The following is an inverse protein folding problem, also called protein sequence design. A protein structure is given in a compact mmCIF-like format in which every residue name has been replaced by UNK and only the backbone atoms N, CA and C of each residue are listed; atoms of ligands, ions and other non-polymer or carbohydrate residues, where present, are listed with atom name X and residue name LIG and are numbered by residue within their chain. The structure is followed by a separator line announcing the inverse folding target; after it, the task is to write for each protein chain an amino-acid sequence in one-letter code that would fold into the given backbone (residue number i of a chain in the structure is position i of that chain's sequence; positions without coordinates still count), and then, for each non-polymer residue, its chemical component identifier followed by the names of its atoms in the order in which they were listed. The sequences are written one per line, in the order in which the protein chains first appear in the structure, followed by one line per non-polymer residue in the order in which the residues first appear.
data_IF_826014750486
#
_entry.id   IF_826014750486
#
_cell.length_a   1.000
_cell.length_b   1.000
_cell.length_c   1.000
_cell.angle_alpha   90.00
_cell.angle_beta   90.00
_cell.angle_gamma   90.00
#
_symmetry.space_group_name_H-M   'P 1'
#
loop_
_entity.id
_entity.type
_entity.pdbx_description
1 polymer ?
#
# COMPACT_ATOMS: atom_id res chain seq x y z
N UNK A 1 -14.14 -25.07 -5.62
CA UNK A 1 -12.66 -24.32 -5.09
C UNK A 1 -12.62 -22.79 -5.88
N UNK A 2 -13.12 -21.88 -5.59
CA UNK A 2 -12.92 -20.57 -6.28
C UNK A 2 -11.86 -20.19 -5.81
N UNK A 3 -10.63 -20.38 -6.73
CA UNK A 3 -9.54 -19.37 -6.37
C UNK A 3 -9.99 -17.76 -6.93
N UNK A 4 -10.81 -17.03 -6.23
CA UNK A 4 -10.77 -15.96 -6.78
C UNK A 4 -9.34 -14.66 -6.67
N UNK A 5 -9.08 -14.50 -7.75
CA UNK A 5 -7.71 -13.46 -7.34
C UNK A 5 -8.04 -12.25 -7.40
N UNK A 6 -8.10 -11.84 -5.93
CA UNK A 6 -9.08 -10.97 -5.08
C UNK A 6 -7.85 -9.63 -5.37
N UNK A 7 -7.86 -8.63 -6.38
CA UNK A 7 -6.75 -8.29 -6.81
C UNK A 7 -7.45 -6.34 -6.08
N UNK A 8 -7.75 -6.85 -4.63
CA UNK A 8 -8.43 -5.53 -3.95
C UNK A 8 -7.01 -4.83 -3.37
N UNK A 9 -6.41 -3.67 -4.44
CA UNK A 9 -5.59 -2.74 -4.25
C UNK A 9 -6.17 -1.45 -3.14
N UNK A 10 -5.51 -1.46 -2.02
CA UNK A 10 -5.97 -0.15 -1.34
C UNK A 10 -4.67 0.95 -1.91
N UNK A 11 -5.80 1.54 -2.84
CA UNK A 11 -4.68 2.80 -3.49
C UNK A 11 -4.57 4.14 -2.48
N UNK A 12 -3.65 4.05 -1.53
CA UNK A 12 -3.17 4.73 -0.89
C UNK A 12 -3.21 6.02 -1.46
N UNK A 13 -2.79 6.27 -2.53
CA UNK A 13 -2.27 6.77 -3.85
C UNK A 13 -3.84 8.25 -4.07
N UNK A 14 -4.53 7.86 -3.81
CA UNK A 14 -5.47 8.78 -3.58
C UNK A 14 -6.96 7.61 -2.19
N UNK A 15 -6.44 8.66 -1.45
CA UNK A 15 -6.97 8.23 -0.11
C UNK A 15 -8.67 7.91 -0.29
N UNK A 16 -9.20 6.78 -0.56
CA UNK A 16 -10.41 6.58 -1.40
C UNK A 16 -10.40 5.27 -0.88
N UNK A 17 -11.67 5.41 -0.41
CA UNK A 17 -12.39 3.47 0.09
C UNK A 17 -12.33 2.90 -1.42
N UNK A 18 -13.02 1.77 -1.28
CA UNK A 18 -13.12 0.85 -2.05
C UNK A 18 -14.46 1.25 -3.04
N UNK A 19 -15.03 2.06 -2.81
CA UNK A 19 -16.40 2.60 -3.47
C UNK A 19 -15.91 4.32 -3.99
N UNK A 20 -14.56 4.89 -3.85
CA UNK A 20 -14.19 6.12 -4.53
C UNK A 20 -14.61 7.54 -3.76
N UNK A 21 -15.23 7.22 -2.05
CA UNK A 21 -14.85 8.35 -1.21
C UNK A 21 -13.81 8.92 -0.69
N UNK A 22 -13.33 9.60 -0.25
CA UNK A 22 -12.32 10.59 0.14
C UNK A 22 -12.16 10.33 1.65
N UNK A 23 -11.15 9.59 2.29
CA UNK A 23 -11.20 9.19 3.55
C UNK A 23 -10.32 10.31 4.53
N UNK A 24 -9.53 11.16 3.65
CA UNK A 24 -9.51 12.10 4.25
C UNK A 24 -9.99 12.62 5.26
N UNK A 25 -9.43 12.99 6.38
CA UNK A 25 -10.72 13.71 7.92
C UNK A 25 -12.08 12.98 8.00
N UNK A 26 -11.57 11.66 7.88
CA UNK A 26 -13.21 10.77 8.06
C UNK A 26 -12.73 9.34 8.65
N UNK A 27 -11.39 9.17 7.99
CA UNK A 27 -11.40 7.27 8.88
C UNK A 27 -10.08 7.76 9.55
N UNK A 28 -10.66 6.61 10.73
CA UNK A 28 -10.02 6.56 12.07
C UNK A 28 -9.30 5.21 11.90
N UNK A 29 -7.71 5.18 12.17
CA UNK A 29 -7.14 4.16 12.33
C UNK A 29 -5.37 4.58 12.99
N UNK A 30 -4.21 3.85 12.59
CA UNK A 30 -3.27 3.72 13.59
C UNK A 30 -2.41 4.30 12.38
N UNK A 31 -2.54 5.23 11.39
CA UNK A 31 -1.69 5.94 10.43
C UNK A 31 -0.19 6.01 10.48
N UNK A 32 0.82 5.72 9.67
CA UNK A 32 2.13 6.03 9.59
C UNK A 32 2.48 7.40 9.57
N UNK A 33 3.26 8.67 10.00
CA UNK A 33 3.22 9.78 10.26
C UNK A 33 4.92 9.77 9.90
N UNK A 34 5.80 10.95 9.81
CA UNK A 34 6.60 11.46 9.69
C UNK A 34 7.71 10.61 10.97
N UNK A 35 6.41 11.09 11.88
CA UNK A 35 7.39 10.76 13.72
C UNK A 35 7.67 8.99 13.78
N UNK A 36 7.14 8.04 13.06
CA UNK A 36 7.18 6.83 12.86
C UNK A 36 8.65 6.28 12.17
N UNK A 37 9.07 7.37 12.21
CA UNK A 37 10.77 7.34 10.98
C UNK A 37 11.91 7.74 12.02
N UNK A 38 13.21 6.66 12.22
CA UNK A 38 13.89 7.36 12.65
C UNK A 38 15.26 6.93 12.17
N UNK A 39 16.09 7.90 11.46
CA UNK A 39 16.95 7.95 10.92
C UNK A 39 18.77 7.97 11.88
N UNK A 40 19.70 7.16 11.62
CA UNK A 40 20.84 7.49 12.25
C UNK A 40 21.46 8.52 11.88
N UNK A 41 21.26 9.51 11.18
CA UNK A 41 21.52 10.04 10.64
C UNK A 41 20.56 11.94 10.23
N UNK A 42 19.44 11.83 11.11
CA UNK A 42 18.60 12.48 11.24
C UNK A 42 17.83 13.05 9.84
N UNK A 43 18.69 12.16 8.73
CA UNK A 43 17.25 12.16 7.72
C UNK A 43 16.04 12.30 7.76
N UNK A 44 14.58 13.15 6.96
CA UNK A 44 13.61 12.78 6.95
C UNK A 44 13.04 11.78 6.32
N UNK A 45 11.96 11.52 6.41
CA UNK A 45 10.91 9.87 5.24
C UNK A 45 11.46 10.34 3.71
N UNK A 46 11.43 11.67 3.49
CA UNK A 46 11.34 12.07 2.00
C UNK A 46 12.83 11.62 1.62
N UNK A 47 14.01 11.49 2.71
CA UNK A 47 14.84 11.34 2.03
C UNK A 47 15.53 10.06 1.90
N UNK A 48 15.12 8.88 2.24
CA UNK A 48 15.52 7.68 2.68
C UNK A 48 15.79 6.78 1.15
N UNK A 49 15.58 7.64 -0.05
CA UNK A 49 15.69 6.55 -1.21
C UNK A 49 15.27 4.97 -0.95
N UNK A 50 15.91 4.19 -1.45
CA UNK A 50 15.63 2.79 -1.64
C UNK A 50 15.89 1.75 -0.09
N UNK A 51 15.41 1.41 0.46
CA UNK A 51 15.31 0.64 1.96
C UNK A 51 15.42 -0.46 1.44
N UNK A 52 16.51 -1.35 1.76
CA UNK A 52 16.49 -2.60 2.48
C UNK A 52 16.62 -3.29 3.52
N UNK A 53 17.06 -4.52 3.13
CA UNK A 53 17.53 -5.59 4.59
C UNK A 53 18.93 -5.02 4.92
N UNK A 54 19.52 -5.04 6.34
CA UNK A 54 20.94 -4.75 6.55
C UNK A 54 21.74 -6.01 5.77
N UNK A 55 22.58 -5.03 5.24
CA UNK A 55 23.90 -5.87 4.90
C UNK A 55 24.30 -6.47 5.85
N UNK A 56 25.27 -7.70 5.64
CA UNK A 56 25.99 -8.63 6.40
C UNK A 56 25.56 -8.83 7.64
N UNK A 57 24.26 -9.16 7.34
CA UNK A 57 23.33 -9.52 9.21
C UNK A 57 24.18 -10.94 9.04
N UNK A 58 24.16 -11.68 10.26
CA UNK A 58 24.05 -11.09 11.61
C UNK A 58 25.54 -10.48 11.98
N UNK A 59 26.21 -10.90 11.51
CA UNK A 59 27.87 -10.03 11.80
C UNK A 59 27.67 -8.28 11.83
N UNK A 60 27.01 -7.14 11.26
CA UNK A 60 26.81 -6.39 11.42
C UNK A 60 26.48 -5.49 12.44
N UNK A 61 25.77 -6.43 13.25
CA UNK A 61 25.12 -6.17 14.69
C UNK A 61 26.03 -6.05 15.75
N UNK A 62 27.08 -6.74 15.39
CA UNK A 62 28.09 -6.98 16.39
C UNK A 62 29.21 -5.94 16.46
N UNK A 63 29.91 -5.66 15.33
CA UNK A 63 30.88 -5.05 14.87
C UNK A 63 30.38 -3.37 14.22
N UNK A 64 29.40 -3.21 14.19
CA UNK A 64 28.67 -1.68 13.54
C UNK A 64 28.06 -0.78 14.32
N UNK A 65 28.99 0.24 15.43
CA UNK A 65 28.42 1.56 16.08
C UNK A 65 27.21 2.23 15.78
N UNK A 66 27.24 2.51 13.92
CA UNK A 66 25.95 3.22 13.60
C UNK A 66 24.63 2.57 13.73
N UNK A 67 24.51 0.93 13.69
CA UNK A 67 23.56 0.33 14.06
C UNK A 67 23.12 0.02 15.30
N UNK A 68 24.37 -0.22 16.40
CA UNK A 68 24.06 -0.15 18.03
C UNK A 68 23.73 1.46 18.25
N UNK A 69 24.22 2.64 17.71
CA UNK A 69 22.89 3.61 17.74
C UNK A 69 21.31 3.67 17.68
N UNK A 70 21.51 3.12 16.73
CA UNK A 70 19.55 2.90 16.65
C UNK A 70 19.19 1.85 17.15
N UNK A 71 19.68 0.93 17.54
CA UNK A 71 18.63 -0.17 18.14
C UNK A 71 19.40 -1.14 19.71
N UNK A 72 20.57 -0.12 19.50
CA UNK A 72 21.43 -0.87 21.13
C UNK A 72 20.42 -0.41 22.63
N UNK A 73 20.65 -1.26 23.56
CA UNK A 73 20.29 -0.85 24.80
C UNK A 73 20.03 0.68 24.96
N UNK A 74 20.77 1.69 24.43
CA UNK A 74 20.73 2.93 24.55
C UNK A 74 20.75 4.05 23.43
N UNK A 75 20.13 3.32 21.82
CA UNK A 75 20.03 3.77 21.25
C UNK A 75 18.93 4.36 20.99
N UNK A 76 18.24 5.13 19.62
CA UNK A 76 17.32 6.39 19.67
C UNK A 76 15.73 5.07 19.56
N UNK A 77 16.32 3.81 19.72
CA UNK A 77 14.81 2.60 19.24
C UNK A 77 15.23 1.55 19.86
N UNK A 78 15.13 1.81 21.59
CA UNK A 78 15.92 1.02 22.49
C UNK A 78 15.17 -0.43 22.19
N UNK A 79 15.36 -1.68 22.16
CA UNK A 79 15.20 -2.66 21.84
C UNK A 79 16.03 -3.90 22.53
N UNK A 80 14.95 -4.95 23.20
CA UNK A 80 15.35 -5.60 23.88
C UNK A 80 15.55 -7.17 23.11
N UNK A 81 14.80 -7.30 21.91
CA UNK A 81 15.28 -8.51 21.19
C UNK A 81 15.15 -7.99 19.98
N UNK A 82 16.01 -9.12 19.22
CA UNK A 82 16.34 -8.73 17.68
C UNK A 82 16.04 -10.08 16.92
N UNK A 83 14.86 -9.77 15.87
CA UNK A 83 14.86 -11.10 15.11
C UNK A 83 14.60 -10.67 13.21
N UNK A 84 14.92 -12.22 12.64
CA UNK A 84 14.82 -11.70 11.41
C UNK A 84 13.60 -12.93 11.16
N UNK A 85 12.73 -12.09 10.21
CA UNK A 85 11.48 -12.93 9.83
C UNK A 85 11.39 -12.80 8.60
N UNK A 86 11.45 -14.23 7.87
CA UNK A 86 10.84 -14.51 6.19
C UNK A 86 9.61 -13.91 6.00
N UNK A 87 9.25 -14.93 4.70
CA UNK A 87 8.00 -14.90 4.02
C UNK A 87 7.53 -16.56 5.35
N UNK A 88 5.85 -16.11 5.03
CA UNK A 88 5.27 -17.09 6.38
C UNK A 88 5.52 -18.45 5.24
N UNK A 89 5.26 -19.51 6.20
CA UNK A 89 4.81 -20.73 6.25
C UNK A 89 3.71 -20.72 5.65
N UNK A 90 3.23 -22.02 4.94
CA UNK A 90 1.68 -22.50 4.79
C UNK A 90 0.90 -22.84 5.86
N UNK A 91 1.58 -22.80 7.23
CA UNK A 91 0.95 -22.91 8.45
C UNK A 91 0.76 -22.06 9.13
N UNK A 92 1.59 -20.79 9.29
CA UNK A 92 1.77 -19.82 9.45
C UNK A 92 0.16 -19.14 8.84
N UNK A 93 0.23 -18.93 7.35
CA UNK A 93 -0.85 -18.67 6.67
C UNK A 93 -1.68 -18.69 6.97
N UNK A 94 -2.29 -20.08 7.18
CA UNK A 94 -3.50 -20.46 8.20
C UNK A 94 -4.15 -19.48 9.12
N UNK A 95 -3.41 -19.06 9.56
CA UNK A 95 -3.75 -17.73 11.04
C UNK A 95 -4.33 -16.71 10.43
N UNK A 96 -4.17 -16.28 9.43
CA UNK A 96 -4.24 -15.13 8.55
C UNK A 96 -5.33 -15.18 7.43
N UNK A 97 -5.96 -16.69 7.04
CA UNK A 97 -6.89 -17.39 6.28
C UNK A 97 -8.30 -16.84 6.61
N UNK A 98 -9.16 -15.46 5.53
CA UNK A 98 -10.13 -14.57 5.66
C UNK A 98 -9.79 -13.37 5.91
N UNK A 99 -8.65 -13.10 6.39
CA UNK A 99 -8.40 -11.76 6.43
C UNK A 99 -7.89 -10.23 5.29
N UNK A 100 -8.01 -9.24 5.49
CA UNK A 100 -8.09 -8.91 4.51
C UNK A 100 -6.83 -7.77 4.88
N UNK A 101 -5.64 -7.90 4.86
CA UNK A 101 -4.44 -7.26 5.36
C UNK A 101 -3.70 -6.09 4.26
N UNK A 102 -3.34 -5.40 4.71
CA UNK A 102 -3.21 -3.73 4.03
C UNK A 102 -1.73 -3.67 3.74
N UNK A 103 -1.40 -2.87 2.57
CA UNK A 103 -0.17 -2.66 2.84
C UNK A 103 0.06 -1.26 3.56
N UNK A 104 1.61 -0.88 4.29
CA UNK A 104 1.80 -0.30 5.20
C UNK A 104 0.75 0.35 6.48
N UNK A 105 -0.04 -1.01 6.93
CA UNK A 105 -1.00 -1.13 8.06
C UNK A 105 -0.29 -1.95 8.76
N UNK A 106 0.66 -2.17 9.36
CA UNK A 106 1.36 -3.08 10.34
C UNK A 106 0.60 -3.11 11.49
N UNK A 107 0.44 -1.81 11.74
CA UNK A 107 -0.56 -1.85 13.54
C UNK A 107 -1.97 -2.60 13.14
N UNK A 108 -2.86 -1.95 12.39
CA UNK A 108 -4.02 -2.45 11.86
C UNK A 108 -4.02 -4.34 11.92
N UNK A 109 -3.40 -4.71 10.65
CA UNK A 109 -2.99 -5.95 10.73
C UNK A 109 -2.81 -6.81 11.69
N UNK A 110 -1.80 -6.38 12.29
CA UNK A 110 -1.41 -7.54 13.62
C UNK A 110 -2.28 -7.21 14.69
N UNK A 111 -3.32 -6.21 15.10
CA UNK A 111 -4.51 -5.89 15.85
C UNK A 111 -5.77 -6.98 15.32
N UNK A 112 -5.56 -6.86 14.13
CA UNK A 112 -6.64 -7.83 13.43
C UNK A 112 -6.40 -9.17 13.12
N UNK A 113 -5.23 -9.36 13.33
CA UNK A 113 -4.92 -11.10 13.15
C UNK A 113 -4.79 -11.16 15.00
N UNK A 114 -4.49 -10.19 15.86
CA UNK A 114 -4.44 -10.93 17.28
C UNK A 114 -6.29 -11.05 17.38
N UNK A 115 -7.27 -10.27 16.91
CA UNK A 115 -8.24 -10.53 17.34
C UNK A 115 -8.99 -11.62 16.51
N UNK A 116 -8.43 -11.60 15.23
CA UNK A 116 -9.02 -13.16 14.58
C UNK A 116 -8.52 -14.62 15.39
N UNK A 117 -6.76 -14.39 15.61
CA UNK A 117 -6.72 -15.93 15.59
C UNK A 117 -6.19 -16.10 17.88
N UNK A 118 -6.29 -14.59 18.06
CA UNK A 118 -5.41 -14.84 19.48
C UNK A 118 -3.66 -14.76 19.68
N UNK A 119 -3.17 -14.39 18.63
CA UNK A 119 -1.84 -13.91 18.39
C UNK A 119 -1.79 -12.38 19.04
N UNK A 120 -0.68 -12.92 19.98
CA UNK A 120 -0.03 -11.68 20.65
C UNK A 120 0.70 -10.96 19.71
N UNK A 121 -0.08 -9.46 20.38
CA UNK A 121 0.95 -8.38 19.33
C UNK A 121 2.00 -7.92 19.80
N UNK A 122 3.27 -7.85 19.29
CA UNK A 122 4.53 -7.52 19.80
C UNK A 122 4.87 -5.99 18.82
N UNK A 123 5.59 -5.01 19.62
CA UNK A 123 5.70 -3.69 19.32
C UNK A 123 7.16 -3.07 19.10
N UNK A 124 7.08 -2.82 17.86
CA UNK A 124 8.48 -2.35 18.16
C UNK A 124 8.83 -1.77 16.68
N UNK A 125 10.24 -1.71 16.17
CA UNK A 125 10.68 -1.53 14.60
C UNK A 125 11.28 -2.37 13.84
N UNK A 126 10.79 -1.92 12.30
CA UNK A 126 11.65 -2.67 11.63
C UNK A 126 12.89 -2.39 10.81
N UNK A 127 13.35 -2.80 11.17
CA UNK A 127 15.20 -2.26 10.76
C UNK A 127 15.32 -2.19 9.41
N UNK A 128 15.77 -1.07 8.58
CA UNK A 128 16.06 -1.07 7.32
C UNK A 128 17.35 -0.46 7.31
N UNK A 129 18.17 -0.95 6.29
CA UNK A 129 19.70 0.16 5.63
C UNK A 129 18.75 0.98 4.55
N UNK A 130 19.76 1.68 4.39
CA UNK A 130 19.62 2.76 2.98
C UNK A 130 20.47 2.10 1.95
N UNK A 131 19.91 1.60 0.76
CA UNK A 131 20.89 0.99 -0.06
C UNK A 131 21.65 1.79 -1.39
N UNK A 132 21.01 2.75 -1.57
CA UNK A 132 21.95 4.34 -2.09
C UNK A 132 22.86 4.72 -1.03
N UNK A 133 23.51 4.28 0.09
CA UNK A 133 24.51 5.10 0.90
C UNK A 133 25.65 3.35 0.99
N UNK A 134 26.36 3.73 1.42
CA UNK A 134 28.29 2.54 1.78
C UNK A 134 27.39 1.63 2.78
N UNK A 135 27.59 0.72 2.68
CA UNK A 135 27.09 -1.03 3.77
C UNK A 135 27.78 -0.16 4.88
N UNK A 136 26.51 -0.09 5.80
CA UNK A 136 26.86 0.21 7.54
C UNK A 136 26.26 1.25 7.95
N UNK A 137 26.29 2.43 6.72
CA UNK A 137 26.41 3.83 7.31
C UNK A 137 25.17 4.46 7.74
N UNK A 138 24.06 4.19 6.84
CA UNK A 138 22.54 4.93 7.23
C UNK A 138 21.43 3.51 7.69
N UNK A 139 20.94 3.93 8.85
CA UNK A 139 19.87 2.87 8.76
C UNK A 139 18.55 3.67 9.41
N UNK A 140 17.35 2.92 8.83
CA UNK A 140 16.06 3.65 9.32
C UNK A 140 15.88 2.19 9.89
N UNK A 141 15.00 3.06 11.33
CA UNK A 141 13.71 2.61 11.77
C UNK A 141 12.30 2.50 11.39
N UNK A 142 11.50 1.69 11.17
CA UNK A 142 10.12 2.32 10.89
C UNK A 142 9.18 2.00 12.12
N UNK A 143 8.27 2.43 13.04
CA UNK A 143 7.67 2.06 14.16
C UNK A 143 6.84 0.64 13.01
N UNK A 144 6.46 -0.36 13.62
CA UNK A 144 5.95 -1.39 12.70
C UNK A 144 5.52 -2.51 14.09
N UNK A 145 4.73 -3.21 14.16
CA UNK A 145 3.62 -4.16 14.80
C UNK A 145 3.89 -5.49 14.06
N UNK A 146 3.63 -6.45 14.71
CA UNK A 146 3.47 -7.94 14.27
C UNK A 146 3.19 -8.71 15.25
N UNK A 147 3.03 -10.15 15.28
CA UNK A 147 2.37 -11.27 16.06
C UNK A 147 3.74 -12.09 16.68
N UNK A 148 3.39 -12.32 18.25
CA UNK A 148 4.07 -13.47 18.50
C UNK A 148 3.37 -15.20 18.21
N UNK A 149 4.14 -15.78 18.10
CA UNK A 149 3.18 -17.80 17.52
C UNK A 149 4.19 -18.09 18.79
N UNK A 150 4.24 -19.73 19.26
CA UNK A 150 4.52 -20.25 19.93
C UNK A 150 6.59 -20.65 19.88
N UNK A 151 6.42 -20.75 18.16
CA UNK A 151 7.69 -20.61 17.27
C UNK A 151 8.42 -19.33 17.55
N UNK A 152 8.15 -18.48 17.31
CA UNK A 152 9.02 -17.42 17.17
C UNK A 152 7.99 -16.06 16.95
N UNK A 153 8.21 -15.34 16.02
CA UNK A 153 7.54 -13.97 15.64
C UNK A 153 7.07 -14.46 13.91
N UNK A 154 5.90 -13.64 13.87
CA UNK A 154 5.57 -13.40 12.44
C UNK A 154 4.74 -12.60 12.08
N UNK A 155 4.73 -11.95 10.74
CA UNK A 155 4.58 -10.37 10.39
C UNK A 155 3.40 -10.60 8.92
N UNK A 156 2.62 -10.22 9.21
CA UNK A 156 1.50 -10.48 7.65
C UNK A 156 1.36 -9.69 7.03
N UNK A 157 1.68 -8.38 7.12
CA UNK A 157 1.46 -6.98 6.54
C UNK A 157 2.12 -7.37 5.07
N UNK A 158 0.96 -7.41 4.21
CA UNK A 158 1.74 -7.54 2.61
C UNK A 158 3.29 -6.81 2.14
N UNK A 159 4.70 -7.15 1.93
CA UNK A 159 5.39 -6.70 1.72
C UNK A 159 5.70 -6.41 0.39
N UNK A 160 6.71 -5.55 -0.27
CA UNK A 160 7.53 -5.62 -1.32
C UNK A 160 8.31 -7.05 -1.08
N UNK A 161 8.25 -7.40 -2.60
CA UNK A 161 9.05 -8.54 -3.00
C UNK A 161 10.42 -8.48 -3.26
N UNK A 162 10.94 -7.19 -2.93
CA UNK A 162 12.68 -7.28 -2.38
C UNK A 162 12.65 -7.21 -1.33
N UNK A 163 11.61 -7.21 -0.47
CA UNK A 163 11.67 -7.40 0.82
C UNK A 163 11.58 -8.82 1.84
N UNK A 164 11.77 -9.90 0.84
CA UNK A 164 12.03 -11.49 1.40
C UNK A 164 12.21 -11.58 2.89
N UNK A 165 12.85 -11.09 3.53
CA UNK A 165 13.19 -11.03 5.40
C UNK A 165 13.24 -9.49 5.66
N UNK A 166 12.84 -9.28 6.96
CA UNK A 166 12.72 -8.44 7.95
C UNK A 166 13.39 -8.17 8.86
N UNK A 167 14.29 -7.27 9.25
CA UNK A 167 14.83 -7.15 10.72
C UNK A 167 13.84 -6.36 11.89
N UNK A 168 13.38 -7.67 12.51
CA UNK A 168 12.26 -6.75 13.69
C UNK A 168 13.28 -6.48 14.85
N UNK A 169 12.44 -5.41 15.80
CA UNK A 169 13.20 -5.20 17.20
C UNK A 169 12.16 -4.64 17.59
N UNK A 170 12.12 -5.57 18.94
CA UNK A 170 10.94 -5.47 20.10
C UNK A 170 11.73 -4.13 20.76
N UNK A 171 11.03 -3.23 20.87
CA UNK A 171 10.79 -2.24 21.81
C UNK A 171 10.80 -2.61 23.17
N UNK A 172 12.19 -1.96 23.76
CA UNK A 172 12.47 -2.35 25.38
C UNK A 172 10.91 -1.45 25.83
N UNK A 173 10.41 -0.69 25.61
CA UNK A 173 9.45 0.16 26.31
C UNK A 173 8.06 -0.09 25.52
N UNK A 174 6.91 0.33 25.41
CA UNK A 174 5.77 0.11 24.59
C UNK A 174 5.73 1.50 23.91
N UNK A 175 5.58 1.38 22.58
CA UNK A 175 5.97 2.08 21.84
C UNK A 175 4.28 2.74 21.55
N UNK A 176 3.37 2.28 21.94
CA UNK A 176 2.10 2.80 21.45
C UNK A 176 1.80 4.05 20.15
N UNK A 177 0.83 3.88 19.77
CA UNK A 177 0.42 4.37 18.31
C UNK A 177 -0.94 4.36 18.31
N UNK A 178 -1.28 5.82 18.73
CA UNK A 178 -2.75 6.42 18.56
C UNK A 178 -3.72 6.36 17.76
N UNK A 179 -4.40 6.16 17.69
CA UNK A 179 -5.70 5.97 16.45
C UNK A 179 -5.81 7.56 16.56
N UNK A 180 -5.93 8.27 15.28
CA UNK A 180 -5.50 9.59 14.59
C UNK A 180 -6.61 9.68 13.26
N UNK A 181 -7.66 10.24 13.16
CA UNK A 181 -8.22 10.71 11.84
C UNK A 181 -7.05 11.31 10.77
N UNK A 182 -7.45 10.12 9.46
CA UNK A 182 -6.47 10.50 8.25
C UNK A 182 -6.01 11.91 8.40
N UNK A 183 -4.88 12.17 8.28
CA UNK A 183 -4.89 13.26 7.90
C UNK A 183 -4.03 13.63 6.25
N UNK A 184 -3.95 14.56 5.59
CA UNK A 184 -3.74 14.78 4.02
C UNK A 184 -2.30 14.36 4.39
N UNK A 185 -1.58 15.02 5.19
CA UNK A 185 0.25 14.58 5.37
C UNK A 185 0.75 13.04 5.30
N UNK A 186 -0.88 12.54 6.20
CA UNK A 186 -0.44 10.78 6.15
C UNK A 186 -0.90 9.85 5.01
N UNK A 187 -2.06 10.73 4.25
CA UNK A 187 -2.41 10.07 3.18
C UNK A 187 -1.01 10.45 1.91
N UNK A 188 -0.74 11.46 1.77
CA UNK A 188 0.34 12.14 0.84
C UNK A 188 1.39 11.20 1.16
N UNK A 189 2.22 10.44 2.61
CA UNK A 189 3.43 9.93 3.05
C UNK A 189 2.68 8.51 2.27
N UNK A 190 1.75 8.33 2.68
CA UNK A 190 1.92 6.45 2.52
C UNK A 190 1.13 6.17 1.00
N UNK A 191 0.82 7.49 0.36
CA UNK A 191 0.65 7.26 -1.23
C UNK A 191 2.33 7.07 -2.06
N UNK A 192 2.97 8.02 -1.25
CA UNK A 192 4.66 8.09 -1.93
C UNK A 192 5.43 6.64 -1.29
N UNK A 193 4.69 5.78 0.24
CA UNK A 193 5.29 4.80 0.43
C UNK A 193 5.17 3.35 -0.50
N UNK A 194 3.36 3.86 -0.84
CA UNK A 194 3.23 2.74 -1.63
C UNK A 194 4.08 2.75 -3.04
N UNK A 195 3.93 3.92 -3.35
CA UNK A 195 4.89 4.22 -5.22
C UNK A 195 6.61 3.43 -4.64
N UNK A 196 7.32 3.98 -3.62
CA UNK A 196 8.66 3.57 -3.28
C UNK A 196 8.94 2.45 -2.99
N UNK A 197 7.38 1.60 -2.57
CA UNK A 197 8.07 0.60 -2.25
C UNK A 197 7.04 -0.56 -2.93
N UNK A 198 6.49 -0.23 -3.85
CA UNK A 198 5.55 -1.35 -4.37
C UNK A 198 5.42 -0.49 -6.17
N UNK A 199 6.07 0.62 -6.16
CA UNK A 199 5.46 0.95 -7.59
C UNK A 199 6.40 0.41 -8.72
N UNK A 200 7.77 -0.18 -8.38
CA UNK A 200 9.15 -0.12 -9.80
C UNK A 200 9.33 -1.22 -10.09
N UNK A 201 8.27 -2.53 -9.90
CA UNK A 201 8.23 -3.87 -10.37
C UNK A 201 7.33 -4.02 -12.36
N UNK A 202 7.63 -3.00 -12.81
CA UNK A 202 6.90 -2.86 -13.96
C UNK A 202 7.89 -3.55 -14.85
N UNK A 203 9.31 -3.35 -15.06
CA UNK A 203 10.70 -4.04 -15.71
C UNK A 203 11.32 -5.41 -15.95
N UNK A 204 10.24 -6.45 -15.15
CA UNK A 204 11.27 -7.41 -15.28
C UNK A 204 10.61 -8.58 -15.55
N UNK A 205 9.95 -8.26 -16.46
CA UNK A 205 9.03 -9.19 -17.87
C UNK A 205 9.67 -9.28 -19.00
N UNK A 206 10.90 -9.38 -19.37
CA UNK A 206 11.99 -9.62 -20.84
C UNK A 206 11.17 -10.77 -21.52
N UNK A 207 9.92 -10.59 -22.14
CA UNK A 207 9.46 -11.19 -23.02
C UNK A 207 8.31 -10.74 -24.03
N UNK A 208 7.57 -9.87 -23.20
CA UNK A 208 6.21 -9.01 -23.87
C UNK A 208 6.00 -7.93 -23.71
N UNK A 209 6.38 -7.07 -24.79
CA UNK A 209 6.03 -5.84 -25.01
C UNK A 209 4.56 -5.23 -24.61
N UNK A 210 4.40 -4.98 -23.54
CA UNK A 210 2.68 -4.63 -22.94
C UNK A 210 2.80 -3.48 -23.62
N UNK A 211 4.09 -2.19 -23.96
CA UNK A 211 3.43 -0.83 -24.58
C UNK A 211 2.22 -1.40 -26.10
N UNK A 212 2.65 -2.05 -26.40
CA UNK A 212 1.85 -2.82 -28.05
C UNK A 212 0.07 -2.74 -27.53
N UNK A 213 -0.17 -3.62 -26.80
CA UNK A 213 -1.13 -3.98 -26.22
C UNK A 213 -1.98 -2.84 -25.36
N UNK A 214 -1.98 -2.35 -24.48
CA UNK A 214 -1.77 -0.90 -23.84
C UNK A 214 -2.25 0.29 -24.98
N UNK A 215 -1.27 0.50 -26.15
CA UNK A 215 -2.02 1.63 -26.71
C UNK A 215 -2.62 0.95 -27.82
N UNK A 216 -2.93 -0.47 -28.09
CA UNK A 216 -3.81 -0.79 -28.97
C UNK A 216 -5.47 -0.57 -28.57
N UNK A 217 -5.42 -1.02 -27.00
CA UNK A 217 -7.19 -1.12 -26.13
C UNK A 217 -7.38 1.11 -26.36
N UNK A 218 -5.97 1.90 -26.34
CA UNK A 218 -6.66 3.17 -26.46
C UNK A 218 -7.20 3.32 -27.58
N UNK A 219 -6.62 2.98 -28.90
CA UNK A 219 -6.89 3.49 -30.04
C UNK A 219 -8.31 2.59 -29.88
N UNK A 220 -8.63 1.45 -29.50
CA UNK A 220 -9.67 1.21 -29.72
C UNK A 220 -11.15 1.90 -29.22
N UNK A 221 -10.44 2.26 -27.98
CA UNK A 221 -11.57 3.12 -26.56
C UNK A 221 -11.49 4.06 -27.45
N UNK A 222 -10.24 5.06 -27.78
CA UNK A 222 -10.54 6.24 -28.86
C UNK A 222 -11.58 5.96 -30.55
N UNK A 223 -11.93 4.88 -30.29
CA UNK A 223 -12.24 4.63 -32.07
C UNK A 223 -14.03 4.57 -31.47
N UNK A 224 -14.16 3.81 -30.90
CA UNK A 224 -15.28 3.65 -30.07
C UNK A 224 -16.06 4.64 -29.60
N UNK A 225 -15.14 5.75 -28.88
CA UNK A 225 -15.81 6.94 -28.06
C UNK A 225 -16.52 7.97 -29.47
N UNK A 226 -15.61 7.67 -30.71
CA UNK A 226 -15.83 8.62 -31.82
C UNK A 226 -17.06 8.05 -32.34
N UNK A 227 -17.26 6.79 -32.56
CA UNK A 227 -18.56 6.05 -32.73
C UNK A 227 -19.89 6.34 -32.39
N UNK A 228 -19.50 6.93 -30.80
CA UNK A 228 -20.64 7.07 -30.45
C UNK A 228 -21.06 8.39 -30.05
N UNK A 229 -20.29 9.08 -30.23
CA UNK A 229 -20.13 10.78 -30.57
C UNK A 229 -20.92 10.66 -31.46
N UNK A 230 -20.98 10.17 -32.87
CA UNK A 230 -21.69 10.40 -34.12
C UNK A 230 -22.61 9.78 -34.34
N UNK A 231 -22.97 8.29 -33.64
CA UNK A 231 -24.86 7.99 -33.37
C UNK A 231 -25.18 9.19 -32.72
N UNK A 232 -24.41 9.44 -31.74
CA UNK A 232 -25.66 10.56 -30.87
C UNK A 232 -25.97 11.85 -31.43
N UNK A 233 -25.00 12.32 -32.13
CA UNK A 233 -25.30 13.22 -33.55
C UNK A 233 -26.64 13.15 -34.39
N UNK A 234 -26.31 11.80 -35.20
CA UNK A 234 -26.94 11.27 -35.78
C UNK A 234 -28.57 11.37 -35.07
N UNK A 235 -28.60 10.52 -34.01
CA UNK A 235 -30.01 10.69 -33.06
C UNK A 235 -30.54 12.25 -33.18
N UNK A 236 -30.21 12.87 -32.58
CA UNK A 236 -30.43 14.13 -32.49
C UNK A 236 -30.91 14.79 -34.14
N UNK A 237 -30.28 14.59 -35.05
CA UNK A 237 -30.62 15.30 -36.46
C UNK A 237 -31.91 14.95 -36.18
N UNK A 238 -32.46 13.31 -36.61
CA UNK A 238 -33.46 12.19 -36.35
C UNK A 238 -34.52 12.99 -35.81
N UNK A 239 -34.54 12.88 -34.38
CA UNK A 239 -35.15 13.79 -33.46
C UNK A 239 -35.71 14.95 -34.08
N UNK A 240 -34.75 16.09 -34.18
CA UNK A 240 -34.40 17.45 -34.84
C UNK A 240 -36.07 17.19 -36.01
N UNK A 241 -35.80 16.36 -36.95
CA UNK A 241 -36.30 16.34 -38.35
C UNK A 241 -37.85 15.72 -38.01
N UNK A 242 -38.01 14.85 -36.96
CA UNK A 242 -39.45 13.96 -36.61
C UNK A 242 -40.44 15.54 -36.01
N UNK A 243 -39.64 16.07 -34.68
CA UNK A 243 -40.21 17.18 -34.70
C UNK A 243 -40.98 18.58 -35.67
N UNK A 244 -39.61 18.67 -36.41
CA UNK A 244 -40.74 19.79 -37.79
C UNK A 244 -41.05 19.00 -38.63
N UNK A 245 -41.94 17.74 -38.24
CA UNK A 245 -42.69 16.97 -39.70
C UNK A 245 -44.04 17.77 -38.92
N UNK A 246 -44.73 18.73 -40.07
CA UNK A 246 -46.02 19.86 -39.97
C UNK A 246 -47.21 18.47 -39.39
N UNK A 247 -48.09 18.73 -38.03
CA UNK A 247 -49.36 17.23 -37.71
C UNK A 247 -50.27 17.67 -38.97
N UNK A 248 -50.11 16.96 -39.66
CA UNK A 248 -50.81 16.58 -41.06
C UNK A 248 -52.22 16.01 -40.48
N UNK A 249 -52.90 16.72 -40.41
CA UNK A 249 -53.85 16.32 -38.66
C UNK A 249 -55.17 17.15 -38.31
N UNK A 250 -55.02 18.27 -38.69
CA UNK A 250 -56.40 19.44 -38.68
C UNK A 250 -56.92 18.75 -40.07
N UNK A 251 -58.07 17.65 -39.76
CA UNK A 251 -58.97 17.53 -40.40
C UNK A 251 -59.79 18.16 -40.15
N UNK A 252 -60.27 19.59 -40.63
CA UNK A 252 -61.24 20.76 -40.88
C UNK A 252 -62.74 19.72 -41.04
N UNK A 253 -63.56 19.10 -40.29
CA UNK A 253 -64.63 18.78 -40.91
C UNK A 253 -65.67 19.71 -40.60
N UNK A 254 -65.86 20.46 -41.85
CA UNK A 254 -67.14 21.16 -41.93
C UNK A 254 -68.21 20.81 -41.98
N UNK A 255 -69.05 21.29 -40.65
CA UNK A 255 -70.62 20.54 -40.80
C UNK A 255 -71.00 21.92 -41.19
N UNK A 256 -71.80 22.01 -42.36
CA UNK A 256 -72.92 22.15 -42.77
C UNK A 256 -74.17 21.00 -43.25
#
# INVERSE_FOLDING_TARGET
MIVGRYHGTFFVGRAKDMEGHQLVGQSKGCWLNACDFISTDGRGVDAFGELGFPKNWPHIYGTNPVLKTLVGKRGLCPAKKLCVIGVQTETERSHACGLHLLQLQSFENAQALQAHSGLRVVRGWAIFECCGEPAGTVFVAERYWWNATRDGWVDFTPRPPRWPHLLLAEALEETPKPRSVLSRAEANLAARLVQLRFGAHEGASETGDPSGEVRALQEELLRASREADEACSEQRMWESRVAQRPSSGQCSARRD
#
